data_IF_270577266655
#
_entry.id   IF_270577266655
#
_cell.length_a   1.000
_cell.length_b   1.000
_cell.length_c   1.000
_cell.angle_alpha   90.00
_cell.angle_beta   90.00
_cell.angle_gamma   90.00
#
_symmetry.space_group_name_H-M   'P 1'
#
loop_
_entity.id
_entity.type
_entity.pdbx_description
1 polymer ?
#
# COMPACT_ATOMS: atom_id res chain seq x y z
N UNK A 1 -58.53 -33.13 11.44
CA UNK A 1 -57.59 -31.45 10.79
C UNK A 1 -56.27 -31.92 10.94
N UNK A 2 -55.85 -31.49 10.31
CA UNK A 2 -54.45 -32.23 9.91
C UNK A 2 -53.24 -30.74 10.38
N UNK A 3 -52.47 -30.45 10.85
CA UNK A 3 -51.69 -29.61 11.29
C UNK A 3 -50.69 -28.98 9.76
N UNK A 4 -50.48 -27.94 9.34
CA UNK A 4 -50.06 -27.25 8.28
C UNK A 4 -48.51 -27.20 8.75
N UNK A 5 -47.49 -27.99 8.80
CA UNK A 5 -45.87 -27.37 8.41
C UNK A 5 -45.95 -26.17 8.01
N UNK A 6 -45.48 -25.39 8.78
CA UNK A 6 -44.65 -24.09 8.30
C UNK A 6 -43.19 -24.34 8.28
N UNK A 7 -43.04 -24.74 7.17
CA UNK A 7 -41.38 -24.86 6.71
C UNK A 7 -40.90 -23.72 6.49
N UNK A 8 -40.35 -23.09 7.91
CA UNK A 8 -39.42 -21.73 7.94
C UNK A 8 -37.86 -21.98 7.26
N UNK A 9 -37.80 -21.61 5.88
CA UNK A 9 -36.64 -21.70 5.00
C UNK A 9 -35.77 -20.36 5.79
N UNK A 10 -34.45 -20.81 6.00
CA UNK A 10 -33.95 -19.90 6.92
C UNK A 10 -32.68 -19.68 5.80
N UNK A 11 -32.48 -18.60 5.03
CA UNK A 11 -31.86 -18.50 3.83
C UNK A 11 -30.78 -17.83 4.71
N UNK A 12 -29.83 -18.75 5.17
CA UNK A 12 -27.81 -18.17 5.30
C UNK A 12 -27.55 -17.72 4.32
N UNK A 13 -27.78 -15.92 4.41
CA UNK A 13 -26.70 -15.23 3.40
C UNK A 13 -25.39 -15.64 3.67
N UNK A 14 -24.90 -16.24 3.07
CA UNK A 14 -23.21 -16.62 3.17
C UNK A 14 -22.65 -15.11 1.77
N UNK A 15 -22.52 -13.95 2.96
CA UNK A 15 -21.81 -13.54 2.10
C UNK A 15 -20.40 -13.96 1.60
N UNK A 16 -20.10 -14.25 0.85
CA UNK A 16 -18.75 -14.62 0.39
C UNK A 16 -17.61 -13.23 0.24
N UNK A 17 -16.74 -12.85 1.35
CA UNK A 17 -15.89 -11.87 1.11
C UNK A 17 -14.64 -12.54 0.30
N UNK A 18 -15.08 -12.52 -0.61
CA UNK A 18 -13.74 -12.85 -1.82
C UNK A 18 -13.03 -11.67 -1.81
N UNK A 19 -12.30 -11.55 -0.72
CA UNK A 19 -10.42 -10.93 -0.94
C UNK A 19 -10.09 -11.72 -2.02
N UNK A 20 -10.12 -10.85 -2.87
CA UNK A 20 -8.90 -10.92 -3.91
C UNK A 20 -7.58 -11.52 -3.32
N UNK A 21 -7.46 -12.62 -3.99
CA UNK A 21 -5.77 -13.54 -3.53
C UNK A 21 -4.50 -12.29 -3.57
N UNK A 22 -5.18 -11.54 -4.70
CA UNK A 22 -3.34 -10.43 -4.65
C UNK A 22 -3.59 -9.76 -3.70
N UNK A 23 -4.30 -8.98 -2.79
CA UNK A 23 -4.39 -7.84 -2.19
C UNK A 23 -3.70 -8.67 -0.33
N UNK A 24 -3.65 -9.69 -0.52
CA UNK A 24 -3.62 -10.77 0.90
C UNK A 24 -1.99 -10.66 0.41
N UNK A 25 -1.08 -10.69 -0.11
CA UNK A 25 -0.13 -10.78 -0.73
C UNK A 25 0.68 -9.81 -0.01
N UNK A 26 0.17 -8.19 0.24
CA UNK A 26 0.49 -7.03 0.32
C UNK A 26 0.34 -7.02 2.19
N UNK A 27 -0.70 -7.23 2.36
CA UNK A 27 -1.32 -7.10 3.98
C UNK A 27 -0.19 -7.45 5.03
N UNK A 28 0.03 -6.67 5.78
CA UNK A 28 0.41 -6.62 7.18
C UNK A 28 1.62 -5.98 7.52
N UNK A 29 2.84 -6.36 8.27
CA UNK A 29 3.85 -5.13 9.28
C UNK A 29 4.80 -5.26 7.88
N UNK A 30 5.27 -4.33 7.33
CA UNK A 30 6.62 -4.66 6.80
C UNK A 30 8.29 -3.49 7.36
N UNK A 31 9.27 -4.19 7.76
CA UNK A 31 9.87 -3.68 8.47
C UNK A 31 11.15 -3.45 7.09
N UNK A 32 11.93 -2.22 6.62
CA UNK A 32 13.09 -1.68 6.14
C UNK A 32 13.96 -2.85 6.92
N UNK A 33 14.35 -3.21 5.45
CA UNK A 33 16.29 -4.15 5.57
C UNK A 33 17.36 -3.47 4.60
N UNK A 34 17.56 -2.18 5.81
CA UNK A 34 18.72 -1.21 5.28
C UNK A 34 20.09 -1.71 4.40
N UNK A 35 20.38 -3.19 4.77
CA UNK A 35 21.15 -3.87 4.05
C UNK A 35 21.36 -3.94 2.98
N UNK A 36 19.50 -4.41 2.51
CA UNK A 36 19.47 -4.57 0.77
C UNK A 36 18.60 -3.54 0.08
N UNK A 37 19.07 -2.31 0.88
CA UNK A 37 17.79 -1.09 0.07
C UNK A 37 19.02 -0.44 -0.53
N UNK A 38 18.72 0.34 -1.43
CA UNK A 38 19.52 1.67 -1.97
C UNK A 38 18.49 3.13 -1.69
N UNK A 39 18.43 3.33 -0.97
CA UNK A 39 17.97 4.63 -0.38
C UNK A 39 18.22 5.84 -1.14
N UNK A 40 17.90 6.40 -2.41
CA UNK A 40 18.41 7.39 -3.36
C UNK A 40 18.45 9.10 -2.04
N UNK A 41 19.69 9.56 -2.39
CA UNK A 41 19.77 11.12 -1.78
C UNK A 41 18.39 12.11 -1.84
N UNK A 42 18.43 12.70 -1.02
CA UNK A 42 16.94 13.92 -1.30
C UNK A 42 15.48 12.65 -0.94
N UNK A 43 15.50 11.09 -1.04
CA UNK A 43 14.44 10.18 -0.65
C UNK A 43 13.97 10.35 0.45
N UNK A 44 12.45 9.98 0.79
CA UNK A 44 12.16 9.68 2.32
C UNK A 44 12.77 8.36 2.49
N UNK A 45 12.81 8.16 3.76
CA UNK A 45 13.06 6.82 4.07
C UNK A 45 11.87 5.93 5.63
N UNK A 46 10.94 5.32 3.92
CA UNK A 46 10.31 4.54 5.33
C UNK A 46 10.06 3.25 6.20
N UNK A 47 10.69 3.56 7.24
CA UNK A 47 11.12 2.25 8.01
C UNK A 47 10.14 1.52 8.22
N UNK A 48 8.73 0.99 8.31
CA UNK A 48 7.87 0.70 8.52
C UNK A 48 6.96 1.06 8.07
N UNK A 49 6.14 -0.25 7.25
CA UNK A 49 5.09 -0.19 6.72
C UNK A 49 3.88 -1.06 6.85
N UNK A 50 2.74 -0.64 7.43
CA UNK A 50 1.59 -0.90 7.54
C UNK A 50 0.99 -1.30 6.60
N UNK A 51 0.18 -2.61 6.57
CA UNK A 51 -1.13 -2.68 5.26
C UNK A 51 -2.02 -3.17 6.10
N UNK A 52 -3.34 -2.68 5.92
CA UNK A 52 -4.70 -3.52 7.00
C UNK A 52 -5.55 -3.29 5.79
N UNK A 53 -6.48 -4.34 5.66
CA UNK A 53 -7.94 -4.34 4.91
C UNK A 53 -8.98 -3.74 6.28
N UNK A 54 -9.93 -2.68 5.24
CA UNK A 54 -10.67 -1.72 6.57
C UNK A 54 -11.67 -1.47 5.21
N UNK A 55 -12.78 -2.37 5.86
CA UNK A 55 -14.00 -2.76 5.05
C UNK A 55 -13.09 -3.05 3.86
N UNK A 56 -13.54 -2.71 2.16
CA UNK A 56 -13.76 -3.00 1.24
C UNK A 56 -12.34 -2.00 0.82
N UNK A 57 -11.80 -1.51 1.68
CA UNK A 57 -10.49 -0.58 1.73
C UNK A 57 -9.52 -1.17 1.97
N UNK A 58 -8.39 -0.31 1.35
CA UNK A 58 -6.50 -0.81 2.02
C UNK A 58 -6.23 0.47 2.87
N UNK A 59 -6.12 -0.01 3.67
CA UNK A 59 -5.11 1.25 4.73
C UNK A 59 -3.62 0.88 4.77
N UNK A 60 -2.64 1.80 4.39
CA UNK A 60 -1.28 1.64 4.35
C UNK A 60 -0.88 2.93 5.12
N UNK A 61 0.19 2.53 6.32
CA UNK A 61 0.05 3.58 7.04
C UNK A 61 1.99 3.51 7.18
N UNK A 62 3.01 4.51 6.95
CA UNK A 62 4.03 4.61 6.59
C UNK A 62 4.33 5.22 7.29
N UNK A 63 5.89 4.93 8.46
CA UNK A 63 6.48 5.36 9.44
C UNK A 63 7.94 5.21 8.98
N UNK A 64 8.89 6.67 9.13
CA UNK A 64 10.00 6.74 8.67
C UNK A 64 10.70 8.01 9.07
N UNK A 65 11.33 8.37 7.84
CA UNK A 65 12.51 9.79 8.31
C UNK A 65 12.34 10.71 6.71
N UNK A 66 12.32 11.96 6.78
CA UNK A 66 12.91 12.39 5.35
C UNK A 66 14.08 13.04 5.07
N UNK A 67 14.52 13.23 4.27
CA UNK A 67 16.11 13.75 3.93
C UNK A 67 16.81 14.65 4.85
N UNK A 68 16.03 14.90 5.76
CA UNK A 68 16.93 15.44 6.83
C UNK A 68 16.70 15.03 8.04
N UNK A 69 16.18 13.97 8.38
CA UNK A 69 16.34 12.78 9.23
C UNK A 69 15.06 13.22 10.18
N UNK A 70 14.37 14.11 9.81
CA UNK A 70 13.09 14.25 10.61
C UNK A 70 11.92 12.89 10.62
N UNK A 71 11.22 13.08 11.85
CA UNK A 71 10.42 11.94 11.76
C UNK A 71 9.36 11.97 10.92
N UNK A 72 8.72 10.88 9.93
CA UNK A 72 7.45 11.58 8.74
C UNK A 72 6.31 10.17 9.69
N UNK A 73 5.14 10.59 9.17
CA UNK A 73 3.94 9.70 9.19
C UNK A 73 2.77 9.64 8.15
N UNK A 74 2.51 8.84 7.30
CA UNK A 74 1.77 9.36 6.56
C UNK A 74 0.85 7.65 6.47
N UNK A 75 -0.67 8.43 6.20
CA UNK A 75 -1.62 7.37 5.95
C UNK A 75 -2.18 7.64 4.75
N UNK A 76 -2.90 6.15 3.80
CA UNK A 76 -3.33 6.17 2.45
C UNK A 76 -4.56 5.23 3.22
N UNK A 77 -5.78 5.42 2.44
CA UNK A 77 -6.56 4.50 2.46
C UNK A 77 -7.80 4.75 0.79
N UNK A 78 -7.66 3.77 0.29
CA UNK A 78 -7.65 3.36 -0.72
C UNK A 78 -8.41 1.75 -1.33
N UNK A 79 -8.65 1.71 -2.42
CA UNK A 79 -8.36 0.16 -3.27
C UNK A 79 -7.03 0.56 -4.10
N UNK A 80 -6.85 -0.52 -4.58
CA UNK A 80 -5.42 -1.02 -5.37
C UNK A 80 -6.17 -1.45 -6.54
N UNK A 81 -6.78 -0.43 -6.96
CA UNK A 81 -7.98 -0.22 -8.75
C UNK A 81 -7.22 0.74 -9.50
N UNK A 82 -5.73 1.57 -9.17
CA UNK A 82 -5.12 2.36 -9.86
C UNK A 82 -5.95 4.00 -9.73
N UNK A 83 -7.03 3.63 -9.29
CA UNK A 83 -7.64 5.34 -8.74
C UNK A 83 -6.71 6.23 -7.74
N UNK A 84 -6.64 7.97 -7.86
CA UNK A 84 -5.84 8.40 -7.10
C UNK A 84 -7.00 8.36 -5.92
N UNK A 85 -6.70 8.16 -4.73
CA UNK A 85 -7.11 8.62 -3.23
C UNK A 85 -6.03 9.81 -2.22
N UNK A 86 -6.88 10.16 -1.46
CA UNK A 86 -5.62 11.27 -0.74
C UNK A 86 -5.03 10.29 -0.04
N UNK A 87 -3.67 10.89 0.63
CA UNK A 87 -3.00 10.66 1.51
C UNK A 87 -3.09 11.91 2.34
N UNK A 88 -3.06 11.48 3.52
CA UNK A 88 -2.69 12.54 4.67
C UNK A 88 -1.11 11.95 5.33
N UNK A 89 -0.22 13.45 5.14
CA UNK A 89 1.22 13.66 6.34
C UNK A 89 2.29 13.32 5.16
N UNK A 90 1.79 13.45 3.74
CA UNK A 90 2.85 12.90 2.80
C UNK A 90 2.96 14.27 2.55
N UNK A 91 4.03 15.10 2.41
CA UNK A 91 4.70 16.16 1.48
C UNK A 91 5.08 16.36 0.87
N UNK A 92 5.15 15.39 0.17
CA UNK A 92 5.67 15.09 -1.43
C UNK A 92 4.27 14.56 -1.93
N UNK A 93 3.31 14.02 -1.84
CA UNK A 93 1.93 14.07 -2.54
C UNK A 93 0.55 14.58 -1.68
N UNK A 94 -0.37 15.03 -2.24
CA UNK A 94 -1.88 14.96 -1.82
C UNK A 94 -2.86 14.11 -1.82
N UNK A 95 -2.18 13.05 -2.91
CA UNK A 95 -2.97 11.70 -3.57
C UNK A 95 -1.57 10.61 -4.15
N UNK A 96 -2.40 9.39 -3.81
CA UNK A 96 -1.71 8.79 -4.07
C UNK A 96 -2.65 6.77 -4.78
N UNK A 97 -2.29 6.34 -5.60
CA UNK A 97 -2.72 5.77 -6.55
C UNK A 97 -1.91 4.15 -6.35
N UNK A 98 -2.45 3.09 -5.84
CA UNK A 98 -2.05 1.48 -6.46
C UNK A 98 -3.05 0.99 -7.07
N UNK A 99 -2.33 0.30 -8.45
CA UNK A 99 -2.44 -0.77 -9.16
C UNK A 99 -2.25 -1.94 -9.06
N UNK A 100 -3.07 -2.97 -8.78
CA UNK A 100 -2.53 -4.18 -8.68
C UNK A 100 -2.43 -4.81 -10.30
N UNK A 101 -1.00 -5.25 -10.56
CA UNK A 101 -1.20 -6.01 -12.03
C UNK A 101 -1.26 -7.42 -11.93
N UNK A 102 -1.00 -7.87 -10.81
CA UNK A 102 -1.10 -9.68 -10.70
C UNK A 102 -1.50 -9.87 -9.02
N UNK A 103 -1.04 -10.71 -8.65
CA UNK A 103 -1.22 -11.52 -7.31
C UNK A 103 0.18 -10.89 -6.36
N UNK A 104 1.42 -10.65 -7.13
CA UNK A 104 2.32 -9.93 -6.21
C UNK A 104 3.07 -8.69 -6.67
N UNK A 105 2.64 -8.30 -7.95
CA UNK A 105 2.87 -6.88 -8.58
C UNK A 105 1.98 -5.86 -8.77
N UNK A 106 2.61 -4.26 -7.98
CA UNK A 106 1.23 -3.35 -8.03
C UNK A 106 2.55 -2.10 -8.75
N UNK A 107 1.02 -1.12 -9.21
CA UNK A 107 2.38 -0.33 -9.26
C UNK A 107 1.78 1.16 -8.40
N UNK A 108 2.82 2.35 -8.29
CA UNK A 108 2.67 3.16 -7.22
C UNK A 108 2.87 4.44 -7.86
N UNK A 109 1.78 5.00 -8.14
CA UNK A 109 2.36 6.49 -8.37
C UNK A 109 1.42 7.65 -6.98
N UNK A 110 2.20 8.96 -7.03
CA UNK A 110 1.89 9.78 -5.95
C UNK A 110 2.00 11.28 -6.55
N UNK A 111 0.83 11.91 -6.53
CA UNK A 111 1.03 13.71 -7.32
C UNK A 111 0.79 14.78 -6.01
N UNK A 112 1.59 15.62 -6.65
CA UNK A 112 1.30 16.70 -6.24
C UNK A 112 0.70 17.81 -6.30
N UNK A 113 -0.57 18.71 -6.14
CA UNK A 113 -1.07 19.77 -7.27
C UNK A 113 -1.31 19.28 -8.43
N UNK A 114 -2.06 17.79 -8.49
CA UNK A 114 -1.76 17.31 -9.75
C UNK A 114 -0.77 16.66 -10.95
N UNK A 115 0.67 17.32 -10.39
CA UNK A 115 1.42 16.31 -11.30
C UNK A 115 2.09 15.36 -10.30
N UNK A 116 2.60 14.42 -11.31
CA UNK A 116 3.23 13.33 -10.33
C UNK A 116 4.55 14.04 -9.78
N UNK A 117 4.69 13.53 -8.51
CA UNK A 117 6.03 13.56 -8.21
C UNK A 117 6.90 12.40 -7.51
N UNK A 118 6.14 10.97 -7.23
CA UNK A 118 6.14 9.79 -7.31
C UNK A 118 5.67 8.40 -8.30
N UNK A 119 6.35 7.81 -8.83
CA UNK A 119 5.87 6.65 -9.61
C UNK A 119 7.13 5.41 -9.17
N UNK A 120 6.01 4.50 -9.26
CA UNK A 120 6.89 3.09 -9.54
C UNK A 120 6.71 2.08 -9.43
N UNK A 121 7.03 0.57 -8.72
CA UNK A 121 6.25 -0.77 -8.45
C UNK A 121 6.76 -1.02 -7.33
N UNK A 122 5.68 -2.02 -6.77
CA UNK A 122 6.09 -2.95 -6.05
C UNK A 122 5.80 -4.29 -6.33
N UNK A 123 7.15 -4.92 -5.31
CA UNK A 123 6.65 -6.68 -5.82
C UNK A 123 7.07 -7.14 -4.21
N UNK A 124 5.84 -8.53 -4.09
CA UNK A 124 6.02 -9.20 -3.08
C UNK A 124 6.73 -10.65 -3.91
N UNK A 125 7.92 -11.04 -2.95
CA UNK A 125 8.25 -12.66 -3.37
C UNK A 125 7.33 -13.90 -3.02
N UNK A 126 7.48 -14.57 -3.44
CA UNK A 126 6.65 -15.46 -4.15
C UNK A 126 6.19 -16.21 -2.85
N UNK A 127 7.19 -16.40 -1.81
CA UNK A 127 6.97 -16.81 -0.01
C UNK A 127 6.35 -15.61 0.69
N UNK A 128 6.34 -14.39 -0.34
CA UNK A 128 5.38 -13.55 1.04
C UNK A 128 6.31 -12.66 1.98
N UNK A 129 7.58 -12.68 2.06
CA UNK A 129 8.20 -12.92 3.37
C UNK A 129 8.95 -11.11 2.76
N UNK A 130 9.23 -11.23 1.60
CA UNK A 130 9.75 -9.56 1.28
C UNK A 130 9.13 -8.92 0.39
N UNK A 131 9.20 -7.79 0.66
CA UNK A 131 8.50 -6.90 -0.08
C UNK A 131 9.64 -5.63 -0.84
N UNK A 132 9.65 -5.29 -2.26
CA UNK A 132 10.61 -4.94 -2.57
C UNK A 132 9.85 -3.25 -3.32
N UNK A 133 10.29 -2.50 -3.29
CA UNK A 133 9.61 -0.79 -3.39
C UNK A 133 10.42 -0.06 -4.80
N UNK A 134 10.58 -0.18 -5.65
CA UNK A 134 11.27 0.79 -6.72
C UNK A 134 10.54 1.58 -7.38
N UNK A 135 11.06 2.75 -6.57
CA UNK A 135 10.08 3.86 -6.98
C UNK A 135 11.39 5.55 -7.23
N UNK A 136 10.97 6.13 -8.21
CA UNK A 136 11.49 7.23 -8.45
C UNK A 136 10.69 8.69 -8.69
N UNK A 137 11.22 9.65 -8.26
CA UNK A 137 10.62 11.00 -8.13
C UNK A 137 11.03 12.27 -7.79
N UNK A 138 10.66 13.34 -7.89
CA UNK A 138 11.37 14.64 -7.34
C UNK A 138 10.85 15.16 -6.22
N UNK A 139 11.50 15.47 -5.52
CA UNK A 139 11.36 16.19 -4.28
C UNK A 139 10.99 17.56 -4.08
N UNK A 140 10.61 18.18 -2.68
CA UNK A 140 9.81 19.46 -2.64
C UNK A 140 11.05 20.06 -3.41
N UNK A 141 12.21 20.33 -3.04
CA UNK A 141 13.05 21.39 -3.53
C UNK A 141 13.69 20.98 -5.35
N UNK A 142 12.91 20.03 -5.85
CA UNK A 142 13.28 19.66 -7.23
C UNK A 142 14.41 18.61 -7.34
N UNK A 143 15.01 18.32 -6.66
CA UNK A 143 16.04 17.11 -6.75
C UNK A 143 15.32 15.85 -7.19
N UNK A 144 15.79 15.26 -8.11
CA UNK A 144 15.34 13.63 -8.65
C UNK A 144 15.89 12.69 -7.80
N UNK A 145 15.59 11.46 -7.10
CA UNK A 145 15.55 10.36 -6.58
C UNK A 145 14.89 9.28 -7.48
N UNK A 146 15.82 7.96 -7.13
CA UNK A 146 15.58 7.04 -6.78
C UNK A 146 15.92 5.71 -5.97
N UNK A 147 15.03 5.14 -5.35
CA UNK A 147 15.06 4.23 -4.34
C UNK A 147 14.58 2.77 -4.81
N UNK A 148 15.52 1.79 -4.33
CA UNK A 148 15.01 0.88 -3.91
C UNK A 148 14.66 0.05 -2.30
N UNK A 149 13.70 0.10 -2.15
CA UNK A 149 13.34 -0.30 -0.42
C UNK A 149 12.66 -1.75 -0.18
N UNK A 150 13.78 -2.62 0.16
CA UNK A 150 13.38 -3.92 0.68
C UNK A 150 13.20 -3.88 2.07
N UNK A 151 11.94 -4.73 2.52
CA UNK A 151 11.42 -4.73 3.56
C UNK A 151 11.31 -6.11 3.46
N UNK A 152 11.29 -6.94 5.31
CA UNK A 152 10.82 -8.19 5.34
C UNK A 152 9.47 -7.85 6.25
N UNK A 153 8.55 -8.97 5.99
CA UNK A 153 7.71 -9.01 6.73
C UNK A 153 7.74 -9.81 8.28
N UNK A 154 7.18 -9.29 9.35
CA UNK A 154 6.87 -9.16 10.58
C UNK A 154 5.92 -10.45 10.96
#
# INVERSE_FOLDING_TARGET
>A
MKPKSVIVSLVTCFVALTLCFGQAAMMGTWKLNEAKSKIGAGSPKNNTVVIEAVGENVKITMDGVDAAGKPTHNEWTGKFDGKEYPVAGDANSDTRSYKQIDDRNFEVSGKKGGKVTVSGKVVVSADGKTRTAHVKGTNLTGGKFETTAVYNKQ
#
